data_IF_097844721061
#
_entry.id   IF_097844721061
#
_cell.length_a   1.000
_cell.length_b   1.000
_cell.length_c   1.000
_cell.angle_alpha   90.00
_cell.angle_beta   90.00
_cell.angle_gamma   90.00
#
_symmetry.space_group_name_H-M   'P 1'
#
loop_
_entity.id
_entity.type
_entity.pdbx_description
1 polymer ?
#
# COMPACT_ATOMS: atom_id res chain seq x y z
N UNK A 1 -1.54 -16.50 8.00
CA UNK A 1 -3.05 -16.00 8.99
C UNK A 1 -3.29 -14.75 8.38
N UNK A 2 -4.46 -15.14 7.96
CA UNK A 2 -5.49 -13.77 7.05
C UNK A 2 -5.83 -12.43 7.93
N UNK A 3 -5.84 -11.64 7.75
CA UNK A 3 -6.70 -10.43 8.52
C UNK A 3 -8.15 -10.80 8.97
N UNK A 4 -8.86 -11.55 7.69
CA UNK A 4 -10.21 -11.85 8.26
C UNK A 4 -10.64 -12.86 8.79
N UNK A 5 -9.54 -13.89 9.09
CA UNK A 5 -9.17 -15.13 9.96
C UNK A 5 -9.50 -14.47 11.58
N UNK A 6 -8.59 -13.31 11.46
CA UNK A 6 -8.58 -12.62 12.69
C UNK A 6 -9.66 -11.97 13.61
N UNK A 7 -10.22 -11.69 12.29
CA UNK A 7 -11.40 -10.62 12.53
C UNK A 7 -13.02 -11.49 13.02
N UNK A 8 -12.22 -12.59 12.31
CA UNK A 8 -14.13 -13.61 12.54
C UNK A 8 -13.94 -13.81 13.72
N UNK A 9 -12.45 -14.50 14.15
CA UNK A 9 -12.41 -14.56 16.02
C UNK A 9 -12.70 -13.62 16.91
N UNK A 10 -12.06 -12.47 16.39
CA UNK A 10 -11.83 -11.29 17.44
C UNK A 10 -13.49 -10.95 17.79
N UNK A 11 -14.21 -10.58 16.53
CA UNK A 11 -15.61 -10.03 16.90
C UNK A 11 -15.53 -8.42 16.91
N UNK A 12 -14.27 -7.67 16.37
CA UNK A 12 -14.08 -6.23 16.78
C UNK A 12 -13.95 -5.77 15.71
N UNK A 13 -14.13 -4.33 15.58
CA UNK A 13 -13.71 -3.77 14.32
C UNK A 13 -12.57 -3.19 14.16
N UNK A 14 -12.25 -3.35 13.25
CA UNK A 14 -10.94 -3.04 12.21
C UNK A 14 -10.56 -1.84 12.06
N UNK A 15 -9.46 -1.24 12.77
CA UNK A 15 -9.10 -0.19 12.83
C UNK A 15 -7.95 0.44 11.74
N UNK A 16 -7.08 -1.10 11.35
CA UNK A 16 -5.89 -0.32 10.49
C UNK A 16 -4.98 -1.72 10.17
N UNK A 17 -4.50 -2.08 9.23
CA UNK A 17 -3.76 -3.02 9.07
C UNK A 17 -2.21 -2.31 9.01
N UNK A 18 -1.35 -2.83 9.83
CA UNK A 18 0.57 -1.82 9.87
C UNK A 18 0.85 -3.02 8.36
N UNK A 19 1.33 -3.34 7.64
CA UNK A 19 2.17 -3.48 6.74
C UNK A 19 3.97 -3.74 6.99
N UNK A 20 3.84 -5.31 7.31
CA UNK A 20 5.59 -4.94 7.15
C UNK A 20 6.13 -4.24 6.60
N UNK A 21 7.22 -3.30 6.98
CA UNK A 21 7.90 -2.06 5.96
C UNK A 21 9.32 -1.76 6.85
N UNK A 22 10.73 -2.31 5.97
CA UNK A 22 11.78 -1.81 6.53
C UNK A 22 12.05 -0.69 6.94
N UNK A 23 11.69 0.33 7.08
CA UNK A 23 11.63 1.50 7.21
C UNK A 23 11.38 1.75 8.70
N UNK A 24 10.63 0.88 9.41
CA UNK A 24 10.57 0.32 11.26
C UNK A 24 11.71 0.41 11.68
N UNK A 25 12.96 0.09 11.16
CA UNK A 25 13.93 -0.76 11.99
C UNK A 25 15.07 0.44 12.10
N UNK A 26 14.53 0.97 10.65
CA UNK A 26 15.78 2.67 10.20
C UNK A 26 14.85 3.53 10.67
N UNK A 27 13.55 3.52 11.11
CA UNK A 27 13.21 4.70 12.33
C UNK A 27 13.53 4.44 13.75
N UNK A 28 13.84 3.03 14.29
CA UNK A 28 14.19 2.77 15.83
C UNK A 28 15.55 3.29 15.87
N UNK A 29 16.49 2.94 14.96
CA UNK A 29 17.79 3.23 15.18
C UNK A 29 18.05 4.78 14.94
N UNK A 30 17.47 5.58 14.11
CA UNK A 30 17.23 6.67 14.40
C UNK A 30 17.23 8.08 15.72
N UNK A 31 16.09 7.27 16.14
CA UNK A 31 15.06 7.89 17.45
C UNK A 31 13.84 8.58 16.56
N UNK A 32 13.70 8.57 15.30
CA UNK A 32 12.04 9.21 14.74
C UNK A 32 11.48 8.55 14.31
N UNK A 33 9.81 8.64 15.17
CA UNK A 33 9.12 7.62 14.72
C UNK A 33 9.08 7.25 13.52
N UNK A 34 8.10 5.75 12.96
CA UNK A 34 8.23 5.84 11.22
C UNK A 34 6.44 6.85 11.23
N UNK A 35 5.54 6.69 12.22
CA UNK A 35 4.57 7.29 11.93
C UNK A 35 4.55 8.33 11.74
N UNK A 36 5.66 9.26 11.66
CA UNK A 36 5.67 10.69 11.65
C UNK A 36 6.13 10.87 9.93
N UNK A 37 6.68 9.83 9.46
CA UNK A 37 7.06 9.99 7.72
C UNK A 37 5.72 9.06 7.25
N UNK A 38 4.87 9.71 6.39
CA UNK A 38 3.76 10.01 5.83
C UNK A 38 4.27 9.40 4.13
N UNK A 39 5.86 8.99 3.97
CA UNK A 39 6.17 8.37 2.55
C UNK A 39 6.21 6.99 2.97
N UNK A 40 6.37 6.50 3.87
CA UNK A 40 6.35 5.16 3.93
C UNK A 40 4.98 4.32 4.24
N UNK A 41 4.61 3.28 4.05
CA UNK A 41 3.96 2.15 3.98
C UNK A 41 3.37 2.30 5.73
N UNK A 42 4.33 1.88 6.55
CA UNK A 42 4.11 1.56 8.14
C UNK A 42 3.69 3.25 8.52
N UNK A 43 3.94 4.05 7.66
CA UNK A 43 3.65 5.83 8.18
C UNK A 43 2.39 5.98 7.96
N UNK A 44 2.12 5.82 6.55
CA UNK A 44 0.76 6.03 6.30
C UNK A 44 -0.67 4.70 6.70
N UNK A 45 0.17 4.07 7.32
CA UNK A 45 -1.05 3.29 8.16
C UNK A 45 -1.21 3.64 9.42
N UNK A 46 -0.07 3.82 10.14
CA UNK A 46 -0.53 4.41 11.46
C UNK A 46 -1.23 5.93 11.51
N UNK A 47 -0.85 6.47 10.28
CA UNK A 47 -2.19 8.18 10.13
C UNK A 47 -3.71 7.92 9.64
N UNK A 48 -3.75 6.91 9.06
CA UNK A 48 -4.88 6.91 8.51
C UNK A 48 -5.90 5.77 9.97
N UNK A 49 -4.83 5.28 11.22
CA UNK A 49 -5.47 4.48 12.15
C UNK A 49 -5.64 5.90 12.94
N UNK A 50 -4.85 6.38 13.08
CA UNK A 50 -4.94 8.16 14.01
C UNK A 50 -6.39 8.72 13.65
N UNK A 51 -6.11 8.87 12.15
CA UNK A 51 -7.31 9.47 11.54
C UNK A 51 -8.60 8.80 12.01
N UNK A 52 -8.83 7.75 11.52
CA UNK A 52 -10.13 7.12 12.14
C UNK A 52 -10.27 6.62 13.90
N UNK A 53 -9.37 7.03 14.67
CA UNK A 53 -9.64 6.95 16.04
C UNK A 53 -9.81 8.34 16.36
N UNK A 54 -9.88 9.28 15.43
CA UNK A 54 -10.35 10.73 15.74
C UNK A 54 -11.45 11.03 14.71
N UNK A 55 -12.56 10.03 14.54
CA UNK A 55 -13.42 9.94 13.76
C UNK A 55 -13.73 10.31 12.48
N UNK A 56 -12.55 10.48 11.60
CA UNK A 56 -12.15 10.51 10.16
C UNK A 56 -12.79 8.90 9.61
N UNK A 57 -13.74 8.98 8.20
CA UNK A 57 -13.67 7.99 7.17
C UNK A 57 -13.20 8.35 6.56
N UNK A 58 -11.88 6.98 6.58
CA UNK A 58 -10.77 6.75 5.70
C UNK A 58 -10.96 5.68 5.42
N UNK A 59 -11.01 5.52 3.76
CA UNK A 59 -11.16 4.02 3.11
C UNK A 59 -9.82 3.11 3.53
N UNK A 60 -10.05 2.06 3.45
CA UNK A 60 -9.24 0.63 3.95
C UNK A 60 -8.10 0.81 2.66
N UNK A 61 -6.94 0.29 2.38
CA UNK A 61 -5.94 0.20 1.19
C UNK A 61 -7.11 -1.18 0.58
N UNK A 62 -6.89 -1.27 -0.76
CA UNK A 62 -7.07 -2.45 -1.48
C UNK A 62 -6.26 -3.56 -0.74
N UNK A 63 -6.18 -4.55 -0.08
CA UNK A 63 -5.25 -5.72 -0.06
C UNK A 63 -5.03 -6.64 -0.89
N UNK A 64 -5.94 -6.48 -1.93
CA UNK A 64 -6.35 -7.83 -2.45
C UNK A 64 -4.77 -7.36 -4.00
N UNK A 65 -4.61 -8.39 -4.67
CA UNK A 65 -3.31 -8.60 -5.45
C UNK A 65 -4.06 -8.82 -6.87
N UNK A 66 -4.51 -7.38 -7.42
CA UNK A 66 -5.73 -7.13 -8.52
C UNK A 66 -4.58 -6.57 -9.55
N UNK A 67 -3.29 -5.96 -9.22
CA UNK A 67 -2.48 -5.27 -10.38
C UNK A 67 -2.03 -6.13 -11.31
N UNK A 68 -2.65 -7.45 -11.60
CA UNK A 68 -2.57 -8.36 -12.72
C UNK A 68 -2.94 -8.39 -14.13
N UNK A 69 -4.56 -7.48 -14.01
CA UNK A 69 -5.12 -7.37 -15.24
C UNK A 69 -4.99 -5.84 -15.93
N UNK A 70 -4.26 -4.73 -15.53
CA UNK A 70 -4.15 -3.34 -16.12
C UNK A 70 -2.57 -3.90 -16.82
N UNK A 71 -1.46 -4.05 -16.18
CA UNK A 71 0.12 -4.42 -16.17
C UNK A 71 -0.19 -4.96 -17.63
N UNK A 72 -1.09 -6.34 -18.00
CA UNK A 72 -1.22 -7.16 -19.12
C UNK A 72 -1.71 -6.15 -20.80
N UNK A 73 -2.56 -5.70 -20.32
CA UNK A 73 -3.21 -4.67 -21.43
C UNK A 73 -2.08 -3.49 -21.65
N UNK A 74 -1.09 -2.66 -20.92
CA UNK A 74 -0.24 -1.46 -21.17
C UNK A 74 0.80 -2.34 -21.46
N UNK A 75 1.49 -3.51 -20.95
CA UNK A 75 2.31 -4.39 -21.93
C UNK A 75 2.31 -4.13 -23.39
N UNK A 76 1.11 -4.80 -23.48
CA UNK A 76 0.60 -5.20 -25.18
C UNK A 76 0.92 -3.50 -26.38
N UNK A 77 0.45 -2.44 -26.03
CA UNK A 77 0.72 -1.19 -26.47
C UNK A 77 1.98 -1.02 -26.61
N UNK A 78 2.85 -1.26 -25.77
CA UNK A 78 4.44 -1.17 -26.07
C UNK A 78 5.47 -2.06 -27.18
N UNK A 79 4.83 -2.81 -26.91
CA UNK A 79 5.15 -3.90 -28.10
C UNK A 79 5.21 -3.91 -29.73
N UNK A 80 5.04 -3.16 -30.24
CA UNK A 80 4.98 -2.87 -31.66
C UNK A 80 5.75 -1.68 -32.25
N UNK A 81 7.33 -2.00 -32.00
CA UNK A 81 8.18 -1.49 -33.13
C UNK A 81 7.62 -1.04 -34.36
N UNK A 82 7.33 0.61 -34.70
CA UNK A 82 7.25 0.91 -36.03
C UNK A 82 8.24 1.18 -36.24
N UNK A 83 8.99 -0.31 -37.40
CA UNK A 83 9.97 -0.11 -37.73
C UNK A 83 9.79 0.83 -39.30
N UNK A 84 9.91 1.90 -39.52
CA UNK A 84 9.69 2.83 -40.97
C UNK A 84 10.93 3.50 -40.98
N UNK A 85 11.80 3.02 -41.98
CA UNK A 85 13.02 3.38 -42.73
C UNK A 85 12.22 4.77 -43.43
N UNK A 86 12.44 6.35 -43.28
CA UNK A 86 12.86 6.79 -44.09
C UNK A 86 13.54 8.37 -43.94
N UNK A 87 14.96 8.15 -44.59
CA UNK A 87 15.52 9.60 -45.30
C UNK A 87 15.40 10.82 -44.52
N UNK A 88 15.97 11.02 -44.29
CA UNK A 88 16.97 12.29 -45.08
C UNK A 88 18.48 12.63 -44.18
#
# INVERSE_FOLDING_TARGET
MDTADVLEILAIELLGIVPEDDSIVASTNRGEPVALNGKTRAGMAFQNIARRLLGDEVPFPEFNNASGLLGRLWGFVRSRPIDFKARN
#
